data_IF_906968069583
#
_entry.id   IF_906968069583
#
_cell.length_a   1.000
_cell.length_b   1.000
_cell.length_c   1.000
_cell.angle_alpha   90.00
_cell.angle_beta   90.00
_cell.angle_gamma   90.00
#
_symmetry.space_group_name_H-M   'P 1'
#
loop_
_entity.id
_entity.type
_entity.pdbx_description
1 polymer ?
#
# COMPACT_ATOMS: atom_id res chain seq x y z
N UNK A 1 0.45 4.56 6.92
CA UNK A 1 0.89 3.17 6.34
C UNK A 1 2.02 2.48 5.82
N UNK A 2 2.44 3.06 4.60
CA UNK A 2 4.01 2.80 4.08
C UNK A 2 4.97 2.27 5.36
N UNK A 3 5.38 3.12 6.12
CA UNK A 3 6.13 2.90 7.05
C UNK A 3 6.44 1.58 8.02
N UNK A 4 4.97 1.21 8.40
CA UNK A 4 4.39 0.02 9.14
C UNK A 4 4.66 -1.09 8.27
N UNK A 5 4.42 -1.46 7.23
CA UNK A 5 4.51 -2.01 5.63
C UNK A 5 6.03 -2.82 6.06
N UNK A 6 7.26 -1.95 6.01
CA UNK A 6 8.41 -1.88 5.85
C UNK A 6 9.40 -2.35 7.15
N UNK A 7 8.48 -1.74 8.20
CA UNK A 7 9.02 -2.30 9.56
C UNK A 7 8.48 -3.91 9.95
N UNK A 8 7.13 -4.59 9.32
CA UNK A 8 7.11 -5.63 9.43
C UNK A 8 7.05 -7.05 8.40
N UNK A 9 8.25 -6.07 7.77
CA UNK A 9 8.91 -7.21 6.79
C UNK A 9 8.71 -7.31 5.57
N UNK A 10 7.39 -6.27 5.29
CA UNK A 10 6.61 -6.06 4.09
C UNK A 10 7.59 -5.75 2.90
N UNK A 11 7.22 -5.67 1.76
CA UNK A 11 7.92 -4.86 0.78
C UNK A 11 6.86 -4.51 -0.43
N UNK A 12 7.34 -2.68 -0.39
CA UNK A 12 6.43 -2.46 -1.94
C UNK A 12 6.85 -2.26 -2.79
N UNK A 13 6.01 -3.14 -3.49
CA UNK A 13 5.77 -2.72 -5.18
C UNK A 13 5.73 -1.72 -6.06
N UNK A 14 6.38 -1.27 -6.62
CA UNK A 14 6.20 -0.19 -7.15
C UNK A 14 5.93 1.57 -6.16
N UNK A 15 5.40 2.06 -6.91
CA UNK A 15 5.08 3.65 -6.29
C UNK A 15 3.75 3.73 -5.80
N UNK A 16 3.45 4.40 -5.06
CA UNK A 16 2.16 4.29 -4.01
C UNK A 16 1.15 5.47 -5.47
N UNK A 17 -0.01 4.97 -5.97
CA UNK A 17 -0.77 5.96 -7.01
C UNK A 17 -1.54 6.61 -6.26
N UNK A 18 -1.76 8.06 -6.71
CA UNK A 18 -3.33 8.58 -6.45
C UNK A 18 -4.45 8.13 -7.21
N UNK A 19 -5.20 8.06 -7.00
CA UNK A 19 -6.63 7.61 -7.95
C UNK A 19 -7.64 8.71 -7.38
N UNK A 20 -7.93 9.60 -8.27
CA UNK A 20 -9.24 10.97 -8.38
C UNK A 20 -10.56 10.22 -7.53
N UNK A 21 -10.81 11.49 -6.94
CA UNK A 21 -11.83 10.91 -6.34
C UNK A 21 -12.48 9.47 -5.10
N UNK A 22 -10.83 8.75 -4.85
CA UNK A 22 -10.86 8.11 -4.16
C UNK A 22 -9.82 7.89 -3.38
N UNK A 23 -8.30 8.10 -3.15
CA UNK A 23 -7.67 8.09 -2.34
C UNK A 23 -6.18 7.25 -2.89
N UNK A 24 -5.46 7.37 -2.23
CA UNK A 24 -3.97 6.31 -1.99
C UNK A 24 -3.96 4.93 -2.18
N UNK A 25 -3.23 4.40 -3.52
CA UNK A 25 -3.82 2.95 -3.41
C UNK A 25 -2.00 2.48 -3.47
N UNK A 26 -1.78 1.17 -3.32
CA UNK A 26 -0.22 0.30 -3.45
C UNK A 26 -0.45 -0.72 -3.17
N UNK A 27 0.27 -1.71 -3.88
CA UNK A 27 0.53 -3.16 -4.20
C UNK A 27 1.76 -3.02 -2.91
N UNK A 28 1.77 -4.51 -2.34
CA UNK A 28 2.36 -4.51 -1.52
C UNK A 28 2.96 -6.51 -1.82
N UNK A 29 4.35 -6.93 -0.86
CA UNK A 29 4.07 -7.91 -0.40
C UNK A 29 4.47 -8.24 0.59
N UNK A 30 3.81 -9.11 1.17
CA UNK A 30 4.02 -9.73 2.65
C UNK A 30 5.14 -10.54 2.78
N UNK A 31 5.52 -11.28 4.25
CA UNK A 31 6.85 -11.77 4.53
C UNK A 31 6.58 -13.36 3.48
N UNK A 32 5.36 -13.80 3.69
CA UNK A 32 4.95 -14.86 2.67
C UNK A 32 4.89 -14.79 1.09
N UNK A 33 4.99 -13.52 1.30
CA UNK A 33 5.61 -13.15 -0.52
C UNK A 33 3.88 -13.00 -1.41
N UNK A 34 2.51 -13.52 -0.86
CA UNK A 34 1.50 -12.88 -0.86
C UNK A 34 1.35 -11.35 -1.34
N UNK A 35 0.57 -11.09 -2.75
CA UNK A 35 -0.05 -9.74 -2.94
C UNK A 35 -0.69 -9.33 -2.40
N UNK A 36 -0.89 -7.97 -1.76
CA UNK A 36 -1.65 -7.29 -0.87
C UNK A 36 -1.88 -5.88 -1.40
N UNK A 37 -3.15 -5.45 -1.10
CA UNK A 37 -3.69 -4.14 -1.53
C UNK A 37 -3.79 -3.48 -0.37
N UNK A 38 -2.97 -1.98 -0.02
CA UNK A 38 -3.81 -1.18 0.52
C UNK A 38 -4.38 0.03 -0.22
N UNK A 39 -5.58 0.54 -0.18
CA UNK A 39 -6.06 1.94 -0.21
C UNK A 39 -6.30 2.13 1.32
N UNK A 40 -5.51 3.84 0.79
CA UNK A 40 -5.91 5.20 2.00
C UNK A 40 -7.16 5.73 1.11
N UNK A 41 -8.28 6.13 1.65
CA UNK A 41 -9.54 7.07 1.20
C UNK A 41 -8.79 8.63 1.29
N UNK A 42 -9.28 9.48 0.31
CA UNK A 42 -9.28 10.64 0.39
C UNK A 42 -10.15 10.86 1.65
N UNK A 43 -10.10 11.91 2.86
CA UNK A 43 -10.93 12.04 3.86
C UNK A 43 -11.54 13.12 2.65
N UNK A 44 -13.30 13.00 2.67
CA UNK A 44 -13.98 14.16 2.61
C UNK A 44 -14.12 15.04 3.46
#
# INVERSE_FOLDING_TARGET
HMKIVKKAGGKLTGKPMDIPGIGKFIMIKDSEGNRVGILQPTSM
#
